data_IF_206730251616
#
_entry.id   IF_206730251616
#
_cell.length_a   1.000
_cell.length_b   1.000
_cell.length_c   1.000
_cell.angle_alpha   90.00
_cell.angle_beta   90.00
_cell.angle_gamma   90.00
#
_symmetry.space_group_name_H-M   'P 1'
#
loop_
_entity.id
_entity.type
_entity.pdbx_description
1 polymer ?
#
# COMPACT_ATOMS: atom_id res chain seq x y z
N UNK A 1 10.83 -17.91 -53.18
CA UNK A 1 10.01 -18.59 -52.55
C UNK A 1 10.36 -20.07 -51.63
N UNK A 2 10.61 -20.20 -50.40
CA UNK A 2 10.02 -21.16 -49.64
C UNK A 2 8.85 -20.65 -48.81
N UNK A 3 8.10 -21.75 -48.95
CA UNK A 3 6.49 -21.74 -48.03
C UNK A 3 6.41 -21.91 -47.06
N UNK A 4 5.45 -20.99 -46.24
CA UNK A 4 5.17 -20.85 -44.90
C UNK A 4 4.37 -22.48 -45.05
N UNK A 5 5.02 -22.92 -43.80
CA UNK A 5 3.85 -23.49 -43.00
C UNK A 5 4.38 -24.16 -41.63
N UNK A 6 4.04 -24.65 -40.32
CA UNK A 6 3.96 -24.81 -39.16
C UNK A 6 5.39 -23.93 -38.64
N UNK A 7 5.04 -22.51 -38.42
CA UNK A 7 5.36 -22.37 -36.42
C UNK A 7 4.22 -22.98 -35.84
N UNK A 8 3.86 -24.36 -35.69
CA UNK A 8 3.08 -24.74 -34.95
C UNK A 8 3.21 -23.76 -33.02
N UNK A 9 2.50 -23.63 -32.47
CA UNK A 9 2.09 -22.87 -31.69
C UNK A 9 2.55 -24.01 -30.23
N UNK A 10 3.28 -23.94 -29.89
CA UNK A 10 3.51 -24.31 -28.34
C UNK A 10 3.09 -23.09 -27.10
N UNK A 11 1.63 -23.48 -27.32
CA UNK A 11 0.90 -22.97 -25.91
C UNK A 11 1.24 -24.10 -25.20
N UNK A 12 1.86 -24.40 -23.95
CA UNK A 12 2.14 -24.81 -22.71
C UNK A 12 1.04 -24.74 -22.26
N UNK A 13 -0.23 -25.46 -22.03
CA UNK A 13 -1.04 -25.92 -21.52
C UNK A 13 -0.51 -26.23 -20.48
N UNK A 14 -0.63 -25.53 -19.27
CA UNK A 14 -0.36 -25.82 -18.13
C UNK A 14 -1.63 -26.24 -17.11
N UNK A 15 -1.42 -28.10 -17.30
CA UNK A 15 -2.11 -29.13 -16.40
C UNK A 15 -2.55 -28.66 -14.98
N UNK A 16 -3.78 -27.83 -14.45
CA UNK A 16 -3.82 -27.23 -13.27
C UNK A 16 -4.56 -28.82 -12.35
N UNK A 17 -2.94 -28.80 -11.73
CA UNK A 17 -3.41 -30.25 -10.73
C UNK A 17 -4.52 -29.75 -9.42
N UNK A 18 -5.17 -29.86 -9.69
CA UNK A 18 -6.62 -29.71 -8.88
C UNK A 18 -6.26 -30.61 -7.30
N UNK A 19 -5.68 -29.48 -6.04
CA UNK A 19 -5.78 -29.93 -4.62
C UNK A 19 -6.79 -29.90 -4.25
N UNK A 20 -7.41 -30.74 -3.39
CA UNK A 20 -8.37 -30.81 -2.77
C UNK A 20 -8.36 -29.34 -1.68
N UNK A 21 -9.05 -28.69 -1.10
CA UNK A 21 -9.06 -27.46 -0.48
C UNK A 21 -9.54 -28.14 0.58
N UNK A 22 -9.14 -28.92 1.36
CA UNK A 22 -9.37 -28.97 3.11
C UNK A 22 -7.98 -28.54 3.47
N UNK A 23 -9.40 -27.33 4.56
CA UNK A 23 -8.67 -26.48 4.78
C UNK A 23 -9.58 -25.27 5.38
N UNK A 24 -11.22 -25.36 6.70
CA UNK A 24 -11.42 -23.87 7.37
C UNK A 24 -12.39 -22.71 6.76
N UNK A 25 -13.04 -22.85 5.87
CA UNK A 25 -14.28 -22.07 6.09
C UNK A 25 -14.43 -21.45 7.47
N UNK A 26 -14.30 -20.16 7.52
CA UNK A 26 -15.33 -19.43 9.29
C UNK A 26 -16.80 -19.33 8.68
N UNK A 27 -17.51 -19.41 9.67
CA UNK A 27 -18.77 -19.37 9.00
C UNK A 27 -19.33 -17.54 9.18
N UNK A 28 -20.05 -16.76 8.20
CA UNK A 28 -20.14 -16.42 8.56
C UNK A 28 -21.35 -15.43 9.60
N UNK A 29 -21.53 -15.12 10.83
CA UNK A 29 -21.94 -15.32 11.96
C UNK A 29 -21.49 -15.75 13.23
N UNK A 30 -20.04 -15.70 13.57
CA UNK A 30 -19.06 -15.97 14.60
C UNK A 30 -19.27 -14.60 15.34
N UNK A 31 -19.80 -14.07 16.55
CA UNK A 31 -19.68 -12.88 17.13
C UNK A 31 -18.12 -12.65 17.42
N UNK A 32 -17.47 -11.72 17.44
CA UNK A 32 -16.32 -11.91 17.81
C UNK A 32 -16.13 -12.15 19.28
N UNK A 33 -14.98 -12.91 19.18
CA UNK A 33 -14.56 -13.33 21.07
C UNK A 33 -13.86 -11.82 20.67
N UNK A 34 -14.23 -11.52 22.33
CA UNK A 34 -13.44 -10.56 22.87
C UNK A 34 -12.41 -10.58 23.40
N UNK A 35 -11.03 -10.29 22.14
CA UNK A 35 -9.76 -10.44 22.55
C UNK A 35 -9.54 -9.46 23.93
N UNK A 36 -8.95 -10.20 24.94
CA UNK A 36 -8.28 -9.57 26.01
C UNK A 36 -7.63 -8.34 26.05
N UNK A 37 -8.44 -7.22 26.30
CA UNK A 37 -7.80 -5.64 26.02
C UNK A 37 -6.31 -6.16 26.18
N UNK A 38 -5.17 -5.31 25.59
CA UNK A 38 -3.90 -5.71 25.18
C UNK A 38 -3.80 -4.78 26.66
N UNK A 39 -3.54 -5.26 28.03
CA UNK A 39 -3.11 -4.41 29.26
C UNK A 39 -1.59 -3.32 28.78
N UNK A 40 -1.94 -2.23 28.78
CA UNK A 40 -1.12 -1.25 28.87
C UNK A 40 0.51 -1.49 29.68
N UNK A 41 1.41 -1.73 29.04
CA UNK A 41 2.87 -1.74 29.75
C UNK A 41 2.91 -0.76 30.78
N UNK A 42 3.29 -1.04 32.04
CA UNK A 42 3.28 -0.35 33.15
C UNK A 42 4.15 0.99 32.63
N UNK A 43 4.37 2.40 32.99
CA UNK A 43 4.95 3.37 32.51
C UNK A 43 6.85 3.17 32.68
N UNK A 44 6.51 2.55 33.87
CA UNK A 44 7.95 2.34 34.08
C UNK A 44 9.13 1.01 32.97
N UNK A 45 8.29 0.63 32.75
CA UNK A 45 8.93 -0.28 31.45
C UNK A 45 8.63 0.59 30.31
N UNK A 46 7.60 0.97 29.83
CA UNK A 46 7.60 1.92 28.91
C UNK A 46 9.04 2.72 28.66
N UNK A 47 8.88 3.61 30.11
CA UNK A 47 10.41 4.51 30.23
C UNK A 47 11.54 3.82 29.94
N UNK A 48 11.63 2.16 30.85
CA UNK A 48 12.98 1.13 30.70
C UNK A 48 13.44 1.23 29.14
N UNK A 49 12.29 0.88 28.21
CA UNK A 49 12.26 0.06 26.67
C UNK A 49 12.78 1.67 26.19
N UNK A 50 12.24 3.13 26.20
CA UNK A 50 12.59 3.95 26.09
C UNK A 50 14.27 4.59 25.97
N UNK A 51 14.37 4.13 27.28
CA UNK A 51 16.17 4.19 27.58
C UNK A 51 16.87 3.39 27.30
N UNK A 52 16.56 2.11 26.29
CA UNK A 52 17.19 0.84 26.45
C UNK A 52 17.59 1.21 24.80
N UNK A 53 16.48 1.25 24.23
CA UNK A 53 16.57 1.57 22.90
C UNK A 53 17.31 3.33 22.29
N UNK A 54 17.53 4.24 22.99
CA UNK A 54 18.03 5.53 22.78
C UNK A 54 19.87 5.05 22.39
N UNK A 55 20.07 4.02 23.13
CA UNK A 55 21.45 3.23 23.76
C UNK A 55 22.34 2.35 22.17
N UNK A 56 21.71 2.21 21.66
CA UNK A 56 21.82 1.18 20.93
C UNK A 56 21.55 1.97 18.86
N UNK A 57 22.98 2.64 18.73
CA UNK A 57 23.06 2.76 17.16
C UNK A 57 23.73 1.36 16.22
N UNK A 58 22.64 1.38 15.40
CA UNK A 58 23.08 0.14 14.29
C UNK A 58 22.34 -1.51 14.62
N UNK A 59 21.22 -1.53 15.84
CA UNK A 59 20.77 -2.64 15.66
C UNK A 59 19.25 -2.42 14.06
N UNK A 60 19.39 -3.44 13.28
CA UNK A 60 18.43 -3.72 12.23
C UNK A 60 17.34 -3.57 13.00
N UNK A 61 16.41 -2.49 12.68
CA UNK A 61 15.39 -2.50 13.16
C UNK A 61 14.37 -3.81 13.36
N UNK A 62 13.49 -4.13 14.23
CA UNK A 62 13.07 -5.21 14.30
C UNK A 62 11.69 -5.35 13.08
N UNK A 63 11.27 -6.29 12.35
CA UNK A 63 9.99 -5.82 11.51
C UNK A 63 8.84 -5.15 12.24
N UNK A 64 8.76 -4.18 11.47
CA UNK A 64 7.41 -3.88 12.18
C UNK A 64 7.87 -2.42 13.20
N UNK A 65 9.01 -2.72 13.84
CA UNK A 65 9.49 -0.84 14.43
C UNK A 65 9.82 0.17 13.19
N UNK A 66 9.06 0.87 13.04
CA UNK A 66 9.70 2.43 12.03
C UNK A 66 9.52 3.17 13.26
N UNK A 67 10.19 4.40 13.55
CA UNK A 67 10.07 5.27 14.12
C UNK A 67 11.06 6.40 14.79
N UNK A 68 10.89 7.16 15.86
CA UNK A 68 12.29 7.62 16.63
C UNK A 68 13.00 6.67 17.24
N UNK A 69 13.23 5.54 17.14
CA UNK A 69 14.38 4.86 17.81
C UNK A 69 15.09 3.75 16.46
N UNK A 70 14.76 4.52 15.21
CA UNK A 70 15.44 3.63 13.59
C UNK A 70 16.13 4.92 13.37
N UNK A 71 17.41 5.01 13.46
CA UNK A 71 17.84 6.66 12.34
C UNK A 71 17.48 6.40 10.94
N UNK A 72 16.39 6.20 10.54
CA UNK A 72 16.06 6.38 9.17
C UNK A 72 16.22 8.21 9.18
N UNK A 73 17.73 8.54 8.79
CA UNK A 73 17.84 9.81 8.71
C UNK A 73 17.46 11.06 7.80
N UNK A 74 16.24 11.79 8.08
CA UNK A 74 15.76 12.75 7.47
C UNK A 74 16.27 13.19 6.16
N UNK A 75 17.55 12.88 5.88
CA UNK A 75 18.28 12.58 4.60
C UNK A 75 18.23 12.30 3.44
N UNK A 76 17.92 10.64 3.75
CA UNK A 76 17.34 9.94 3.00
C UNK A 76 15.73 10.01 2.09
N UNK A 77 14.83 10.77 2.80
CA UNK A 77 13.55 10.66 2.52
C UNK A 77 14.03 11.86 1.05
N UNK A 78 14.39 12.71 1.33
CA UNK A 78 14.55 13.75 -0.35
C UNK A 78 15.01 12.65 -1.74
N UNK A 79 16.16 11.48 -1.16
CA UNK A 79 16.12 10.17 -1.74
C UNK A 79 15.51 9.11 -2.53
N UNK A 80 14.48 9.35 -1.63
CA UNK A 80 13.07 8.57 -1.88
C UNK A 80 12.33 9.26 -2.70
N UNK A 81 12.37 10.59 -2.89
CA UNK A 81 11.23 11.13 -4.09
C UNK A 81 11.79 10.65 -5.21
N UNK A 82 11.13 10.29 -6.00
CA UNK A 82 11.71 10.10 -7.45
C UNK A 82 11.91 11.57 -8.68
N UNK A 83 13.02 11.38 -9.26
CA UNK A 83 13.51 12.36 -10.36
C UNK A 83 12.58 11.04 -11.48
N UNK A 84 12.09 12.34 -12.37
CA UNK A 84 11.42 13.06 -12.59
C UNK A 84 10.08 13.20 -11.69
N UNK A 85 9.82 14.43 -11.52
CA UNK A 85 8.48 14.99 -10.64
C UNK A 85 7.37 13.94 -11.39
N UNK A 86 6.43 13.19 -10.70
CA UNK A 86 5.45 11.84 -11.23
C UNK A 86 4.26 12.84 -11.48
N UNK A 87 4.28 14.26 -10.98
CA UNK A 87 3.00 15.06 -10.74
C UNK A 87 3.07 15.59 -11.90
N UNK A 88 4.40 15.99 -12.54
CA UNK A 88 4.54 17.29 -13.44
C UNK A 88 3.78 16.81 -14.53
N UNK A 89 3.48 17.61 -15.23
CA UNK A 89 2.60 17.50 -16.36
C UNK A 89 1.34 16.38 -16.59
N UNK A 90 1.09 16.19 -15.22
CA UNK A 90 -0.04 14.89 -15.04
C UNK A 90 -1.37 16.12 -15.76
N UNK A 91 -2.13 15.37 -17.11
CA UNK A 91 -3.44 15.22 -17.32
C UNK A 91 -4.37 14.59 -15.69
N UNK A 92 -4.97 16.30 -15.03
CA UNK A 92 -5.84 15.68 -13.75
C UNK A 92 -7.30 14.78 -14.54
N UNK A 93 -7.55 13.59 -14.00
CA UNK A 93 -8.93 12.77 -14.22
C UNK A 93 -10.06 13.85 -13.27
N UNK A 94 -11.06 13.28 -13.25
CA UNK A 94 -12.31 13.48 -12.26
C UNK A 94 -11.85 12.90 -10.53
N UNK A 95 -12.18 13.63 -9.80
CA UNK A 95 -11.76 13.49 -8.02
C UNK A 95 -12.46 11.99 -7.69
N UNK A 96 -11.92 10.68 -7.59
CA UNK A 96 -12.53 9.15 -7.40
C UNK A 96 -11.97 8.84 -6.39
N UNK A 97 -12.15 8.80 -5.27
CA UNK A 97 -11.47 7.87 -3.80
C UNK A 97 -13.09 7.07 -3.53
N UNK A 98 -13.38 6.48 -4.59
CA UNK A 98 -14.01 5.28 -4.25
C UNK A 98 -13.42 3.65 -3.96
N UNK A 99 -14.31 3.03 -3.32
CA UNK A 99 -13.29 1.50 -3.68
C UNK A 99 -13.56 1.62 -1.78
N UNK A 100 -13.07 0.33 -0.84
CA UNK A 100 -13.00 -0.06 -0.02
C UNK A 100 -12.13 0.74 0.98
N UNK A 101 -12.12 0.70 2.09
CA UNK A 101 -11.35 1.53 3.18
C UNK A 101 -11.77 1.44 4.46
N UNK A 102 -11.32 0.84 5.58
CA UNK A 102 -11.83 0.90 7.15
C UNK A 102 -12.02 2.75 7.44
N UNK A 103 -12.59 2.66 9.06
CA UNK A 103 -13.13 3.84 9.19
C UNK A 103 -11.84 5.00 9.10
N UNK A 104 -11.77 6.51 8.90
CA UNK A 104 -10.67 6.72 8.77
C UNK A 104 -9.79 7.19 10.27
N UNK A 105 -10.65 6.86 11.44
CA UNK A 105 -10.36 6.58 12.66
C UNK A 105 -9.09 5.75 13.27
N UNK A 106 -9.29 5.13 12.23
CA UNK A 106 -7.91 4.08 12.49
C UNK A 106 -6.98 4.71 12.20
N UNK A 107 -6.87 5.68 11.08
CA UNK A 107 -5.28 6.04 10.39
C UNK A 107 -5.01 7.14 11.26
N UNK A 108 -5.93 8.04 11.80
CA UNK A 108 -5.53 9.29 12.70
C UNK A 108 -5.14 8.17 13.68
N UNK A 109 -5.54 7.58 14.74
CA UNK A 109 -5.34 6.75 15.53
C UNK A 109 -4.00 6.06 15.68
N UNK A 110 -3.53 5.78 14.61
CA UNK A 110 -2.33 4.93 14.19
C UNK A 110 -1.36 6.42 13.98
N UNK A 111 -2.04 7.43 12.71
CA UNK A 111 -0.43 8.74 13.31
C UNK A 111 -0.32 9.02 14.63
N UNK A 112 -1.10 9.26 15.54
CA UNK A 112 -1.10 10.24 16.92
C UNK A 112 -0.57 8.96 18.19
N UNK A 113 -0.69 7.79 17.56
CA UNK A 113 0.12 7.35 18.69
C UNK A 113 1.65 6.87 17.76
N UNK A 114 1.99 6.93 16.66
CA UNK A 114 3.57 6.15 15.69
C UNK A 114 4.26 7.77 15.59
N UNK A 115 3.29 8.97 15.43
CA UNK A 115 4.08 10.40 14.96
C UNK A 115 4.92 10.13 13.78
N UNK A 116 4.80 9.24 12.51
CA UNK A 116 5.27 8.75 11.84
C UNK A 116 6.34 10.08 10.92
N UNK A 117 7.36 9.94 10.48
CA UNK A 117 8.15 11.68 9.85
C UNK A 117 8.00 10.21 8.15
N UNK A 118 7.98 8.69 8.15
CA UNK A 118 8.16 8.08 7.32
C UNK A 118 6.97 7.50 7.36
N UNK A 119 5.99 6.55 6.58
CA UNK A 119 4.89 5.55 6.63
C UNK A 119 4.77 5.07 5.14
N UNK A 120 4.76 3.74 5.04
CA UNK A 120 4.76 2.77 3.87
C UNK A 120 2.73 2.58 3.78
N UNK A 121 2.50 2.81 2.72
CA UNK A 121 1.00 1.77 2.66
C UNK A 121 1.46 0.69 1.44
N UNK A 122 0.77 -0.25 1.29
CA UNK A 122 0.98 -1.49 0.55
C UNK A 122 -0.71 -2.19 -0.05
N UNK A 123 -1.16 -1.70 -1.07
CA UNK A 123 -2.08 -2.50 -1.74
C UNK A 123 -2.88 -0.91 -1.64
N UNK A 124 -2.79 0.25 -2.74
CA UNK A 124 -3.51 1.85 -1.93
C UNK A 124 -4.58 2.13 -3.39
N UNK A 125 -4.03 1.37 -4.61
CA UNK A 125 -5.45 1.53 -5.03
C UNK A 125 -5.83 2.93 -5.81
N UNK A 126 -7.18 3.48 -5.44
CA UNK A 126 -7.13 5.12 -5.78
C UNK A 126 -6.85 5.96 -4.93
N UNK A 127 -6.20 5.38 -3.92
CA UNK A 127 -5.57 6.16 -2.19
C UNK A 127 -6.93 6.62 -1.13
N UNK A 128 -7.66 6.22 -1.51
CA UNK A 128 -8.48 6.77 -0.33
C UNK A 128 -8.02 6.37 1.21
N UNK A 129 -7.55 5.56 2.04
CA UNK A 129 -6.87 5.62 2.71
C UNK A 129 -5.29 5.84 3.00
N UNK A 130 -4.60 6.42 1.90
CA UNK A 130 -3.54 6.58 1.71
C UNK A 130 -3.92 8.67 1.68
N UNK A 131 -5.21 9.22 1.27
CA UNK A 131 -5.50 10.86 1.83
C UNK A 131 -5.72 10.74 3.40
N UNK A 132 -6.51 9.65 3.65
CA UNK A 132 -6.44 10.11 5.37
C UNK A 132 -5.16 10.12 5.98
N UNK A 133 -4.32 9.42 5.76
CA UNK A 133 -2.89 8.53 6.43
C UNK A 133 -1.92 10.37 6.26
N UNK A 134 -2.11 10.74 4.63
CA UNK A 134 -1.17 12.00 4.70
C UNK A 134 -1.99 13.16 5.15
N UNK A 135 -3.00 13.46 5.27
CA UNK A 135 -3.74 14.60 6.23
C UNK A 135 -3.59 14.68 7.66
N UNK A 136 -3.66 13.03 7.63
CA UNK A 136 -3.26 13.33 9.55
C UNK A 136 -1.83 13.48 10.19
N UNK A 137 -0.94 12.66 8.72
CA UNK A 137 0.12 13.00 8.85
C UNK A 137 0.88 14.90 9.45
N UNK A 138 0.01 15.54 8.01
CA UNK A 138 0.23 16.55 8.17
C UNK A 138 -0.72 17.17 9.27
N UNK A 139 -1.56 17.12 9.80
CA UNK A 139 -1.76 17.44 10.89
C UNK A 139 -1.24 17.12 12.56
N UNK A 140 -0.53 15.84 12.50
CA UNK A 140 0.20 15.47 13.73
C UNK A 140 1.57 15.91 13.82
N UNK A 141 2.12 15.76 12.92
CA UNK A 141 3.65 15.63 12.76
C UNK A 141 3.97 16.48 11.79
N UNK A 142 3.51 17.60 11.16
CA UNK A 142 3.70 18.82 10.23
C UNK A 142 4.32 18.44 8.67
N UNK A 143 4.05 17.28 8.36
CA UNK A 143 4.15 16.55 6.97
C UNK A 143 5.23 15.61 7.42
N UNK A 144 5.44 15.00 6.57
CA UNK A 144 6.60 13.71 6.37
C UNK A 144 6.70 13.23 5.45
N UNK A 145 7.27 11.93 4.74
CA UNK A 145 6.84 10.99 3.11
C UNK A 145 5.57 9.97 3.72
N UNK A 146 4.99 9.59 2.93
CA UNK A 146 4.00 7.89 2.58
C UNK A 146 4.59 7.83 1.72
N UNK A 147 5.29 6.62 1.65
CA UNK A 147 5.82 5.77 -0.05
C UNK A 147 4.06 5.32 -0.15
N UNK A 148 3.70 5.38 -0.98
CA UNK A 148 2.77 4.62 -1.54
C UNK A 148 2.92 3.31 -2.78
N UNK A 149 3.30 1.88 -2.11
CA UNK A 149 3.56 0.92 -3.18
C UNK A 149 2.23 0.79 -3.48
N UNK A 150 2.06 -0.25 -4.78
CA UNK A 150 1.16 -0.62 -5.99
C UNK A 150 1.54 -1.03 -7.03
N UNK A 151 1.21 -2.10 -7.79
CA UNK A 151 1.30 -2.42 -8.96
C UNK A 151 0.42 -1.54 -9.88
N UNK A 152 -0.70 -1.12 -9.68
CA UNK A 152 -2.06 -0.36 -9.70
C UNK A 152 -2.56 -1.15 -10.82
N UNK A 153 -2.37 -2.64 -11.09
CA UNK A 153 -2.94 -3.09 -11.91
C UNK A 153 -4.24 -4.26 -11.75
N UNK A 154 -4.61 -3.93 -10.71
CA UNK A 154 -5.89 -4.62 -9.55
C UNK A 154 -5.83 -5.70 -9.38
N UNK A 155 -6.82 -6.32 -8.20
CA UNK A 155 -6.90 -8.12 -7.91
C UNK A 155 -7.16 -8.66 -9.08
N UNK A 156 -7.28 -10.19 -9.41
CA UNK A 156 -7.49 -11.32 -10.09
C UNK A 156 -9.36 -11.11 -10.44
N UNK A 157 -9.81 -10.77 -9.05
CA UNK A 157 -11.37 -10.46 -9.42
C UNK A 157 -11.96 -9.00 -10.13
N UNK A 158 -10.84 -8.44 -10.19
CA UNK A 158 -11.27 -7.16 -11.53
C UNK A 158 -10.64 -7.27 -12.20
N UNK A 159 -10.51 -8.20 -12.95
CA UNK A 159 -10.41 -8.54 -14.51
C UNK A 159 -11.04 -9.40 -15.19
N UNK A 160 -12.22 -10.26 -14.54
CA UNK A 160 -13.36 -10.94 -14.86
C UNK A 160 -14.36 -10.89 -13.70
N UNK A 161 -15.21 -10.88 -14.31
CA UNK A 161 -16.55 -11.28 -13.22
C UNK A 161 -16.77 -12.83 -12.50
N UNK A 162 -15.58 -13.86 -13.57
CA UNK A 162 -15.28 -14.96 -13.05
C UNK A 162 -15.49 -15.03 -11.38
N UNK A 163 -13.90 -14.55 -10.97
CA UNK A 163 -13.72 -14.48 -9.39
C UNK A 163 -14.43 -13.40 -8.80
N UNK A 164 -15.58 -12.62 -9.14
CA UNK A 164 -16.62 -11.80 -8.48
C UNK A 164 -17.61 -12.19 -8.41
N UNK A 165 -18.17 -13.32 -8.65
CA UNK A 165 -19.43 -14.56 -8.78
C UNK A 165 -20.53 -13.61 -9.57
N UNK A 166 -19.79 -12.92 -10.75
CA UNK A 166 -20.50 -12.62 -11.47
C UNK A 166 -21.15 -11.16 -11.56
N UNK A 167 -20.90 -10.53 -10.59
CA UNK A 167 -21.43 -8.66 -10.15
C UNK A 167 -20.20 -8.11 -10.57
N UNK A 168 -20.70 -7.16 -11.05
CA UNK A 168 -19.98 -5.86 -11.32
C UNK A 168 -19.79 -4.63 -10.06
N UNK A 169 -18.81 -3.96 -9.82
CA UNK A 169 -18.35 -3.30 -8.60
C UNK A 169 -18.07 -2.10 -9.75
N UNK A 170 -18.67 -0.68 -9.68
CA UNK A 170 -17.85 0.03 -10.29
C UNK A 170 -16.81 0.45 -9.21
N UNK A 171 -16.85 0.31 -8.47
CA UNK A 171 -15.40 0.47 -7.58
C UNK A 171 -14.07 0.36 -7.94
N UNK A 172 -14.57 -0.96 -8.35
CA UNK A 172 -13.15 -2.08 -9.29
C UNK A 172 -12.77 -1.81 -10.35
N UNK A 173 -13.67 -0.54 -11.14
CA UNK A 173 -13.30 -0.26 -12.37
C UNK A 173 -11.79 -0.34 -12.81
N UNK A 174 -11.03 -0.89 -13.50
CA UNK A 174 -9.50 -0.34 -14.04
C UNK A 174 -9.45 0.46 -15.07
N UNK A 175 -10.67 1.12 -15.57
CA UNK A 175 -10.45 2.04 -16.72
C UNK A 175 -9.49 1.73 -17.81
N UNK A 176 -9.87 0.68 -18.22
CA UNK A 176 -9.13 0.30 -19.06
C UNK A 176 -9.01 1.68 -20.16
N UNK A 177 -7.41 1.36 -21.08
CA UNK A 177 -7.16 1.82 -21.89
C UNK A 177 -6.10 1.02 -22.97
N UNK A 178 -6.62 1.02 -24.33
CA UNK A 178 -5.74 -0.55 -25.07
C UNK A 178 -5.70 -1.66 -24.32
N UNK A 179 -6.89 -1.98 -23.03
CA UNK A 179 -6.06 -3.28 -21.89
C UNK A 179 -5.45 -3.01 -20.91
N UNK A 180 -4.65 -1.59 -20.88
CA UNK A 180 -4.05 -1.40 -19.80
C UNK A 180 -4.73 -0.43 -18.32
N UNK A 181 -4.79 -1.19 -17.27
CA UNK A 181 -5.01 -0.09 -15.92
C UNK A 181 -4.74 1.28 -16.12
N UNK A 182 -5.80 1.81 -15.71
CA UNK A 182 -5.46 3.18 -15.20
C UNK A 182 -5.39 4.23 -14.23
N UNK A 183 -5.91 3.20 -13.15
CA UNK A 183 -5.70 3.35 -11.83
C UNK A 183 -4.90 4.29 -11.34
N UNK A 184 -3.34 4.08 -12.14
CA UNK A 184 -1.96 4.86 -11.32
C UNK A 184 -2.46 6.09 -11.85
N UNK A 185 -2.86 6.54 -12.69
CA UNK A 185 -2.74 8.03 -13.05
C UNK A 185 -4.44 8.61 -12.24
N UNK A 186 -5.13 7.76 -11.83
CA UNK A 186 -6.85 8.25 -11.14
C UNK A 186 -5.72 8.73 -9.76
N UNK A 187 -5.18 7.64 -9.19
CA UNK A 187 -4.26 7.89 -7.92
C UNK A 187 -3.08 9.07 -7.99
N UNK A 188 -2.96 9.33 -9.10
CA UNK A 188 -2.43 10.70 -8.77
C UNK A 188 -2.96 12.07 -8.96
N UNK A 189 -4.12 11.98 -9.70
CA UNK A 189 -5.17 12.65 -10.25
C UNK A 189 -6.13 12.87 -8.66
N UNK A 190 -6.32 12.18 -7.73
CA UNK A 190 -6.71 12.06 -6.38
C UNK A 190 -5.63 12.65 -5.74
N UNK A 191 -4.66 12.53 -5.52
CA UNK A 191 -3.16 12.84 -4.67
C UNK A 191 -3.10 14.49 -4.78
N UNK A 192 -3.06 14.61 -6.19
CA UNK A 192 -3.24 16.74 -6.73
C UNK A 192 -4.23 16.99 -5.77
N UNK A 193 -5.84 16.83 -6.49
CA UNK A 193 -7.05 17.07 -6.03
C UNK A 193 -7.27 17.27 -4.07
N UNK A 194 -6.42 16.15 -3.45
CA UNK A 194 -6.57 16.10 -1.94
C UNK A 194 -5.08 17.37 -1.72
N UNK A 195 -4.69 17.99 -2.58
CA UNK A 195 -3.51 18.49 -2.10
C UNK A 195 -2.27 18.11 -1.82
N UNK A 196 -1.93 16.66 -1.88
CA UNK A 196 -1.01 15.92 -0.64
C UNK A 196 0.05 15.33 -1.75
N UNK A 197 0.47 15.92 -2.77
CA UNK A 197 1.70 15.73 -3.44
C UNK A 197 2.87 15.65 -3.29
N UNK A 198 3.23 16.77 -1.77
CA UNK A 198 4.21 17.04 -1.27
C UNK A 198 4.44 15.79 0.28
N UNK A 199 3.79 15.04 0.30
CA UNK A 199 3.67 14.09 1.16
C UNK A 199 3.25 12.90 0.85
N UNK A 200 2.84 12.59 -0.75
CA UNK A 200 2.89 11.13 -1.27
C UNK A 200 3.70 11.11 -1.89
N UNK A 201 3.99 9.84 -2.39
CA UNK A 201 5.18 9.57 -3.30
C UNK A 201 4.51 8.37 -3.72
N UNK A 202 3.96 7.77 -4.62
CA UNK A 202 3.99 6.48 -5.36
C UNK A 202 5.52 5.65 -5.75
N UNK A 203 5.11 4.18 -5.40
CA UNK A 203 6.18 3.69 -6.13
C UNK A 203 5.41 2.13 -6.64
N UNK A 204 5.25 2.37 -8.39
CA UNK A 204 4.38 1.48 -9.14
C UNK A 204 5.10 0.68 -9.03
N UNK A 205 5.12 -0.62 -8.51
CA UNK A 205 5.92 -1.58 -8.37
C UNK A 205 5.20 -2.58 -7.76
N UNK A 206 5.50 -4.20 -7.02
CA UNK A 206 5.63 -5.07 -6.63
C UNK A 206 5.51 -4.85 -5.23
N UNK A 207 5.00 -5.14 -4.16
CA UNK A 207 5.59 -5.22 -2.74
C UNK A 207 6.71 -5.58 -2.21
N UNK A 208 7.10 -6.81 -3.07
CA UNK A 208 8.91 -7.41 -2.93
C UNK A 208 9.74 -6.47 -3.22
N UNK A 209 9.27 -5.92 -4.69
CA UNK A 209 10.27 -4.74 -5.29
C UNK A 209 10.23 -3.71 -4.08
N UNK A 210 9.60 -3.30 -3.69
CA UNK A 210 9.49 -2.45 -2.92
C UNK A 210 10.23 -2.84 -1.52
N UNK A 211 10.03 -3.87 -0.95
CA UNK A 211 11.18 -4.17 0.42
C UNK A 211 12.43 -4.45 -0.11
N UNK A 212 12.72 -4.52 -1.30
CA UNK A 212 14.15 -5.05 -1.64
C UNK A 212 14.65 -3.74 -2.08
N UNK A 213 13.91 -2.72 -2.70
CA UNK A 213 14.29 -1.02 -3.06
C UNK A 213 14.89 -0.94 -1.39
N UNK A 214 13.66 -0.68 -0.34
CA UNK A 214 13.79 -0.02 0.74
C UNK A 214 14.92 -0.75 1.48
N UNK A 215 15.63 -1.76 1.32
CA UNK A 215 16.41 -2.71 2.13
C UNK A 215 17.33 -2.01 1.81
N UNK A 216 18.02 -1.53 0.78
CA UNK A 216 19.28 -0.79 0.12
C UNK A 216 19.31 0.50 0.23
N UNK A 217 18.71 1.28 0.84
CA UNK A 217 18.90 2.68 1.24
C UNK A 217 19.77 3.17 2.40
#
# INVERSE_FOLDING_TARGET
>A
MPSDDEAASRTTLIKTRERPLEGRWWPWGAKPHEEPMAQSLPEAAEQRLLSEARRRPHEKCPPGVGGVYCNFTTKEIPALKYQPDVYSGLELQPLDLSGWSPNYTVYEKAVQLTRPRLAVEVGVWKGRSATYIAHAMMNVTGGGLLLCVDTWLGALEFWTLRFSGGYQDPTRDLALRNGYPQIYYTFLSNVVQSNLKEVIQPLPMTSRTAAELLENL
#
